data_IF_201560053321
#
_entry.id   IF_201560053321
#
_cell.length_a   1.000
_cell.length_b   1.000
_cell.length_c   1.000
_cell.angle_alpha   90.00
_cell.angle_beta   90.00
_cell.angle_gamma   90.00
#
_symmetry.space_group_name_H-M   'P 1'
#
loop_
_entity.id
_entity.type
_entity.pdbx_description
1 polymer ?
#
# COMPACT_ATOMS: atom_id res chain seq x y z
N UNK A 1 62.62 -14.37 55.39
CA UNK A 1 61.65 -15.13 55.22
C UNK A 1 60.68 -13.66 54.81
N UNK A 2 61.13 -13.53 53.37
CA UNK A 2 60.23 -12.74 52.70
C UNK A 2 60.20 -13.15 51.28
N UNK A 3 59.73 -14.12 51.04
CA UNK A 3 59.33 -14.76 49.30
C UNK A 3 58.26 -15.22 49.25
N UNK A 4 57.15 -15.28 49.81
CA UNK A 4 55.86 -16.00 49.63
C UNK A 4 54.76 -15.00 49.50
N UNK A 5 54.75 -13.49 49.46
CA UNK A 5 53.51 -12.94 49.19
C UNK A 5 53.01 -12.23 48.06
N UNK A 6 54.54 -12.80 46.63
CA UNK A 6 54.09 -11.60 45.47
C UNK A 6 53.16 -12.49 44.52
N UNK A 7 52.75 -13.82 44.64
CA UNK A 7 52.45 -14.45 43.48
C UNK A 7 50.61 -14.24 43.76
N UNK A 8 50.25 -14.05 45.00
CA UNK A 8 48.60 -14.08 45.28
C UNK A 8 47.91 -12.68 43.98
N UNK A 9 49.18 -11.73 44.21
CA UNK A 9 48.45 -10.12 43.74
C UNK A 9 48.43 -10.56 42.09
N UNK A 10 49.04 -10.90 41.17
CA UNK A 10 49.04 -11.27 39.55
C UNK A 10 48.03 -12.05 39.41
N UNK A 11 47.65 -13.22 40.22
CA UNK A 11 46.23 -13.75 40.25
C UNK A 11 44.87 -13.51 40.24
N UNK A 12 45.29 -12.36 41.63
CA UNK A 12 44.17 -11.86 42.00
C UNK A 12 43.58 -10.51 40.92
N UNK A 13 44.06 -9.73 40.38
CA UNK A 13 44.24 -9.08 39.56
C UNK A 13 43.98 -9.59 37.81
N UNK A 14 44.31 -10.68 37.69
CA UNK A 14 44.07 -11.27 36.17
C UNK A 14 42.77 -11.50 36.48
N UNK A 15 42.24 -12.42 37.73
CA UNK A 15 40.42 -12.90 37.80
C UNK A 15 39.89 -11.61 37.53
N UNK A 16 39.96 -10.69 38.21
CA UNK A 16 39.15 -9.56 38.15
C UNK A 16 38.80 -8.72 36.62
N UNK A 17 40.03 -8.71 36.42
CA UNK A 17 40.32 -8.52 34.49
C UNK A 17 39.38 -9.29 33.94
N UNK A 18 39.75 -10.47 34.12
CA UNK A 18 38.74 -11.54 32.95
C UNK A 18 37.35 -11.38 33.34
N UNK A 19 36.74 -11.39 34.28
CA UNK A 19 35.76 -11.50 34.78
C UNK A 19 34.92 -10.07 34.71
N UNK A 20 35.84 -8.94 34.40
CA UNK A 20 35.37 -7.50 34.15
C UNK A 20 35.02 -7.49 32.69
N UNK A 21 36.04 -8.33 31.83
CA UNK A 21 36.61 -8.49 30.40
C UNK A 21 34.93 -9.57 29.69
N UNK A 22 34.67 -9.86 30.32
CA UNK A 22 33.49 -11.08 30.30
C UNK A 22 31.84 -10.45 30.39
N UNK A 23 31.69 -9.48 31.39
CA UNK A 23 30.99 -9.01 31.79
C UNK A 23 31.13 -7.83 30.66
N UNK A 24 32.01 -6.99 29.93
CA UNK A 24 31.21 -6.09 29.30
C UNK A 24 31.40 -7.12 27.71
N UNK A 25 31.78 -7.89 27.50
CA UNK A 25 31.08 -8.78 25.93
C UNK A 25 29.65 -9.59 26.39
N UNK A 26 29.61 -9.62 27.49
CA UNK A 26 28.17 -9.64 27.54
C UNK A 26 27.21 -8.19 27.33
N UNK A 27 27.43 -7.59 28.04
CA UNK A 27 26.69 -5.92 28.12
C UNK A 27 26.34 -5.58 26.55
N UNK A 28 27.56 -6.09 25.73
CA UNK A 28 27.84 -5.36 24.41
C UNK A 28 26.84 -6.68 23.53
N UNK A 29 26.58 -7.46 23.74
CA UNK A 29 25.97 -8.54 23.06
C UNK A 29 24.48 -8.54 23.11
N UNK A 30 24.05 -7.38 24.54
CA UNK A 30 22.95 -7.36 24.64
C UNK A 30 22.38 -5.89 23.92
N UNK A 31 22.97 -5.18 23.46
CA UNK A 31 23.08 -4.23 22.74
C UNK A 31 23.08 -3.94 20.97
N UNK A 32 23.79 -5.18 20.44
CA UNK A 32 23.39 -5.28 19.35
C UNK A 32 22.35 -6.16 18.37
N UNK A 33 21.37 -5.62 18.81
CA UNK A 33 20.11 -6.36 18.27
C UNK A 33 18.96 -5.78 18.55
N UNK A 34 18.51 -5.00 18.53
CA UNK A 34 17.34 -4.55 17.88
C UNK A 34 17.10 -3.88 16.62
N UNK A 35 17.20 -5.11 16.51
CA UNK A 35 16.53 -4.74 14.38
C UNK A 35 15.00 -4.45 15.03
N UNK A 36 14.58 -2.91 14.33
CA UNK A 36 13.56 -2.76 14.54
C UNK A 36 12.91 -2.94 13.10
N UNK A 37 12.26 -4.23 12.89
CA UNK A 37 11.39 -4.45 11.74
C UNK A 37 10.48 -3.57 11.57
N UNK A 38 10.66 -2.34 10.82
CA UNK A 38 9.37 -1.72 10.48
C UNK A 38 8.39 -2.71 9.54
N UNK A 39 7.14 -2.75 10.62
CA UNK A 39 5.84 -3.44 10.26
C UNK A 39 5.62 -2.54 9.10
N UNK A 40 6.00 -3.49 8.10
CA UNK A 40 5.64 -2.97 6.36
C UNK A 40 3.93 -2.78 6.77
N UNK A 41 3.48 -1.64 6.92
CA UNK A 41 2.42 -1.72 6.93
C UNK A 41 0.81 -2.09 5.95
N UNK A 42 0.47 -2.87 6.84
CA UNK A 42 -1.03 -3.68 6.09
C UNK A 42 -1.51 -2.92 5.14
N UNK A 43 -1.99 -3.41 4.03
CA UNK A 43 -3.23 -2.36 3.21
C UNK A 43 -4.17 -3.07 4.12
N UNK A 44 -5.23 -1.87 4.56
CA UNK A 44 -6.32 -2.17 4.78
C UNK A 44 -7.70 -1.73 3.55
N UNK A 45 -8.58 -2.71 3.81
CA UNK A 45 -10.00 -2.43 2.94
C UNK A 45 -11.18 -1.99 3.88
N UNK A 46 -11.71 -0.82 3.36
CA UNK A 46 -12.43 0.07 4.21
C UNK A 46 -14.00 -0.19 3.27
N UNK A 47 -15.03 -0.80 3.56
CA UNK A 47 -16.24 -0.94 3.07
C UNK A 47 -17.56 -0.17 3.54
N UNK A 48 -17.76 1.17 2.84
CA UNK A 48 -18.60 2.18 2.94
C UNK A 48 -18.38 2.48 4.73
N UNK A 49 -17.04 2.95 4.85
CA UNK A 49 -16.77 3.90 6.07
C UNK A 49 -16.26 2.66 7.25
N UNK A 50 -16.87 1.57 6.66
CA UNK A 50 -16.43 0.36 8.00
C UNK A 50 -15.27 -0.77 7.50
N UNK A 51 -14.26 -1.37 8.78
CA UNK A 51 -13.18 -2.07 8.24
C UNK A 51 -13.40 -3.33 7.60
N UNK A 52 -12.97 -4.04 6.63
CA UNK A 52 -13.64 -5.03 5.76
C UNK A 52 -12.59 -6.28 6.33
N UNK A 53 -12.93 -7.56 6.85
CA UNK A 53 -12.03 -8.18 7.04
C UNK A 53 -11.59 -9.08 6.06
N UNK A 54 -10.25 -8.90 5.80
CA UNK A 54 -9.85 -9.41 4.52
C UNK A 54 -9.00 -10.99 5.15
N UNK A 55 -9.67 -12.33 4.99
CA UNK A 55 -9.21 -13.59 5.14
C UNK A 55 -7.40 -13.46 4.32
N UNK A 56 -6.61 -12.95 3.33
CA UNK A 56 -5.66 -12.73 3.10
C UNK A 56 -5.02 -11.34 3.12
N UNK A 57 -3.92 -10.90 2.84
CA UNK A 57 -3.49 -9.23 2.48
C UNK A 57 -3.93 -9.15 1.27
N UNK A 58 -4.04 -8.04 0.26
CA UNK A 58 -3.78 -7.61 -0.92
C UNK A 58 -2.04 -7.50 -1.18
N UNK A 59 -2.57 -8.19 -2.36
CA UNK A 59 -0.78 -8.60 -3.22
C UNK A 59 -0.44 -7.47 -4.36
N UNK A 60 0.79 -6.62 -3.98
CA UNK A 60 0.94 -6.15 -5.50
C UNK A 60 2.04 -7.18 -6.64
N UNK A 61 1.09 -7.14 -7.91
CA UNK A 61 2.03 -8.03 -8.90
C UNK A 61 2.15 -7.24 -9.95
N UNK A 62 2.81 -6.63 -10.55
CA UNK A 62 3.46 -6.11 -11.67
C UNK A 62 2.96 -4.55 -11.41
N UNK A 63 2.95 -4.17 -10.35
CA UNK A 63 2.15 -2.66 -10.34
C UNK A 63 0.89 -3.46 -10.10
N UNK A 64 -0.06 -3.73 -10.18
CA UNK A 64 -1.44 -4.11 -10.35
C UNK A 64 -1.38 -4.60 -8.83
N UNK A 65 -2.15 -4.35 -7.97
CA UNK A 65 -3.08 -4.59 -6.60
C UNK A 65 -4.25 -5.49 -7.01
N UNK A 66 -3.49 -6.78 -6.36
CA UNK A 66 -4.71 -8.08 -6.38
C UNK A 66 -5.49 -7.91 -5.07
N UNK A 67 -6.75 -7.82 -4.91
CA UNK A 67 -7.55 -8.21 -3.72
C UNK A 67 -8.50 -9.29 -3.72
N UNK A 68 -8.66 -9.87 -2.25
CA UNK A 68 -9.44 -11.16 -2.36
C UNK A 68 -10.71 -10.37 -2.46
N UNK A 69 -11.12 -10.92 -3.68
CA UNK A 69 -12.29 -10.96 -4.45
C UNK A 69 -13.60 -11.48 -3.57
N UNK A 70 -13.26 -12.72 -2.93
CA UNK A 70 -14.87 -12.99 -2.22
C UNK A 70 -15.46 -11.60 -0.86
N UNK A 71 -14.86 -11.52 0.00
CA UNK A 71 -14.86 -10.63 1.25
C UNK A 71 -15.84 -8.95 0.29
N UNK A 72 -15.05 -9.01 -0.63
CA UNK A 72 -15.34 -8.00 -1.42
C UNK A 72 -16.83 -7.58 -2.15
N UNK A 73 -16.73 -8.69 -2.54
CA UNK A 73 -18.19 -8.47 -3.55
C UNK A 73 -19.20 -9.72 -2.42
N UNK A 74 -18.99 -9.96 -1.97
CA UNK A 74 -20.04 -10.36 -0.50
C UNK A 74 -20.89 -9.14 -0.27
N UNK A 75 -19.75 -8.16 0.75
CA UNK A 75 -20.08 -6.80 1.24
C UNK A 75 -20.73 -6.03 -0.16
N UNK A 76 -20.63 -6.32 -1.42
CA UNK A 76 -21.53 -5.83 -2.28
C UNK A 76 -22.79 -6.41 -2.50
N UNK A 77 -23.23 -7.21 -1.81
CA UNK A 77 -24.29 -8.24 -2.04
C UNK A 77 -24.83 -9.07 -3.30
N UNK A 78 -23.08 -9.69 -3.92
CA UNK A 78 -23.18 -10.42 -5.20
C UNK A 78 -22.98 -11.66 -4.67
N UNK A 79 -23.64 -12.69 -4.64
CA UNK A 79 -23.68 -14.09 -4.48
C UNK A 79 -22.50 -14.96 -5.39
N UNK A 80 -21.46 -15.37 -4.64
CA UNK A 80 -20.18 -16.00 -6.21
C UNK A 80 -19.96 -17.50 -6.07
N UNK A 81 -19.95 -18.17 -6.88
CA UNK A 81 -20.15 -19.69 -7.24
C UNK A 81 -18.94 -19.66 -7.98
N UNK A 82 -18.47 -20.96 -7.50
CA UNK A 82 -16.89 -21.47 -8.00
C UNK A 82 -17.32 -22.62 -8.82
N UNK A 83 -16.94 -22.63 -9.93
CA UNK A 83 -16.36 -23.84 -10.90
C UNK A 83 -15.13 -24.50 -10.75
N UNK A 84 -14.62 -26.02 -10.32
CA UNK A 84 -13.55 -26.12 -10.57
C UNK A 84 -13.03 -27.11 -11.39
N UNK A 85 -14.39 -27.57 -12.26
CA UNK A 85 -13.56 -28.02 -13.43
C UNK A 85 -13.12 -27.29 -14.28
N UNK A 86 -13.56 -25.76 -14.45
CA UNK A 86 -12.74 -25.05 -15.11
C UNK A 86 -12.05 -23.64 -14.43
N UNK A 87 -11.79 -23.54 -13.19
CA UNK A 87 -11.41 -22.31 -12.48
C UNK A 87 -12.15 -21.53 -12.26
N UNK A 88 -13.30 -21.75 -12.72
CA UNK A 88 -13.96 -20.20 -12.91
C UNK A 88 -15.11 -19.65 -11.48
N UNK A 89 -14.65 -18.60 -10.85
CA UNK A 89 -15.29 -17.73 -10.47
C UNK A 89 -16.70 -17.30 -11.09
N UNK A 90 -17.91 -17.69 -10.75
CA UNK A 90 -19.28 -16.30 -11.17
C UNK A 90 -19.83 -15.67 -9.33
N UNK A 91 -20.15 -14.18 -10.46
CA UNK A 91 -20.85 -13.55 -9.40
C UNK A 91 -21.82 -13.04 -10.06
N UNK A 92 -23.18 -12.98 -9.22
CA UNK A 92 -24.24 -12.81 -9.31
C UNK A 92 -24.85 -12.11 -8.72
N UNK A 93 -25.99 -10.97 -9.24
CA UNK A 93 -26.75 -10.04 -8.68
C UNK A 93 -27.52 -9.42 -9.32
N UNK A 94 -28.94 -8.95 -8.66
CA UNK A 94 -29.53 -8.13 -9.37
C UNK A 94 -29.37 -7.58 -10.57
N UNK A 95 -29.16 -7.40 -11.91
CA UNK A 95 -28.66 -6.86 -13.17
C UNK A 95 -26.91 -6.96 -13.06
N UNK A 96 -26.66 -7.88 -12.73
CA UNK A 96 -25.03 -8.28 -12.69
C UNK A 96 -24.63 -9.72 -12.76
N UNK A 97 -23.76 -9.64 -14.19
CA UNK A 97 -23.29 -11.68 -14.37
C UNK A 97 -21.93 -10.96 -14.05
N UNK A 98 -20.91 -12.00 -13.14
CA UNK A 98 -19.46 -11.41 -13.74
C UNK A 98 -19.38 -12.90 -13.96
N UNK A 99 -18.09 -13.52 -14.47
CA UNK A 99 -17.27 -14.36 -14.68
C UNK A 99 -15.74 -14.19 -15.25
N UNK A 100 -15.31 -15.07 -14.83
CA UNK A 100 -14.02 -15.08 -14.29
C UNK A 100 -13.00 -15.86 -13.80
N UNK A 101 -12.00 -16.00 -14.98
CA UNK A 101 -11.24 -17.35 -14.74
C UNK A 101 -9.99 -17.73 -14.57
N UNK A 102 -9.34 -18.02 -12.93
CA UNK A 102 -8.26 -18.00 -12.69
C UNK A 102 -6.78 -18.27 -13.93
N UNK A 103 -6.38 -16.97 -13.38
CA UNK A 103 -4.73 -17.36 -14.34
C UNK A 103 -5.28 -16.93 -16.30
N UNK A 104 -6.63 -16.32 -16.25
CA UNK A 104 -6.75 -15.51 -17.40
C UNK A 104 -6.72 -13.91 -17.48
N UNK A 105 -6.34 -13.73 -17.91
CA UNK A 105 -6.42 -12.35 -17.72
C UNK A 105 -7.89 -11.94 -18.42
N UNK A 106 -8.54 -12.35 -19.14
CA UNK A 106 -10.21 -11.97 -19.70
C UNK A 106 -10.92 -12.60 -18.70
N UNK A 107 -12.17 -11.53 -18.09
CA UNK A 107 -13.31 -11.94 -17.58
C UNK A 107 -14.34 -11.01 -18.01
N UNK A 108 -15.68 -11.49 -18.17
CA UNK A 108 -16.59 -11.52 -19.02
C UNK A 108 -17.71 -10.44 -17.33
N UNK A 109 -18.28 -9.58 -17.81
CA UNK A 109 -19.20 -9.02 -17.04
C UNK A 109 -20.46 -8.42 -18.20
N UNK A 110 -21.54 -8.97 -17.67
CA UNK A 110 -22.94 -8.98 -18.24
C UNK A 110 -22.45 -9.22 -19.71
N UNK A 111 -22.53 -10.30 -19.98
CA UNK A 111 -21.58 -10.84 -21.28
C UNK A 111 -20.77 -10.33 -22.26
N UNK A 112 -20.14 -8.96 -21.69
CA UNK A 112 -19.29 -8.27 -22.04
C UNK A 112 -17.95 -8.53 -21.45
N UNK A 113 -17.19 -8.96 -22.77
CA UNK A 113 -15.40 -9.18 -22.55
C UNK A 113 -14.58 -8.04 -21.66
N UNK A 114 -14.50 -8.26 -20.87
CA UNK A 114 -13.13 -7.30 -20.38
C UNK A 114 -11.87 -7.93 -20.49
N UNK A 115 -10.73 -6.94 -20.60
CA UNK A 115 -9.49 -7.42 -20.40
C UNK A 115 -8.75 -7.13 -19.21
N UNK A 116 -8.36 -7.89 -18.05
CA UNK A 116 -7.96 -7.35 -17.41
C UNK A 116 -6.29 -6.93 -17.02
N UNK A 117 -6.27 -6.01 -16.07
CA UNK A 117 -4.40 -5.45 -16.22
C UNK A 117 -3.81 -6.63 -15.33
N UNK A 118 -3.81 -7.65 -14.77
CA UNK A 118 -3.68 -8.69 -13.93
C UNK A 118 -4.30 -9.88 -14.42
N UNK A 119 -3.63 -10.90 -14.55
CA UNK A 119 -4.26 -11.90 -14.26
C UNK A 119 -5.12 -12.75 -12.84
N UNK A 120 -6.23 -13.26 -12.98
CA UNK A 120 -6.50 -13.48 -11.73
C UNK A 120 -6.00 -14.83 -10.75
N UNK A 121 -5.35 -14.61 -9.77
CA UNK A 121 -4.36 -16.03 -9.22
C UNK A 121 -5.46 -15.93 -7.99
N UNK A 122 -4.72 -17.24 -7.29
CA UNK A 122 -4.84 -18.05 -6.11
C UNK A 122 -4.24 -18.12 -5.12
N UNK A 123 -3.79 -17.40 -4.38
CA UNK A 123 -3.06 -17.50 -2.91
C UNK A 123 -3.35 -17.88 -1.65
N UNK A 124 -3.51 -18.61 -0.67
CA UNK A 124 -3.60 -18.95 0.45
C UNK A 124 -4.84 -19.18 0.23
N UNK A 125 -5.65 -19.78 -0.56
CA UNK A 125 -6.94 -20.64 -0.72
C UNK A 125 -7.76 -19.14 -1.22
N UNK A 126 -7.25 -18.21 -1.32
CA UNK A 126 -7.95 -16.86 -1.52
C UNK A 126 -7.83 -16.78 -3.56
N UNK A 127 -8.65 -16.64 -4.11
CA UNK A 127 -8.88 -15.96 -4.89
C UNK A 127 -8.89 -14.69 -5.37
N UNK A 128 -7.35 -13.18 -5.66
CA UNK A 128 -7.19 -12.46 -5.80
C UNK A 128 -7.46 -11.48 -7.19
N UNK A 129 -7.89 -11.02 -6.89
CA UNK A 129 -8.37 -10.11 -8.18
C UNK A 129 -8.08 -8.56 -8.26
N UNK A 130 -7.66 -8.13 -9.68
CA UNK A 130 -7.06 -6.78 -9.61
C UNK A 130 -8.00 -5.51 -9.31
N UNK A 131 -8.01 -4.98 -8.20
CA UNK A 131 -8.55 -3.65 -7.56
C UNK A 131 -9.78 -3.14 -8.64
N UNK A 132 -9.16 -2.98 -10.06
CA UNK A 132 -9.62 -2.14 -10.92
C UNK A 132 -10.91 -2.98 -11.18
N UNK A 133 -10.66 -4.08 -11.37
CA UNK A 133 -11.97 -4.97 -11.86
C UNK A 133 -13.01 -5.07 -11.10
N UNK A 134 -12.68 -4.57 -9.60
CA UNK A 134 -13.68 -4.76 -8.62
C UNK A 134 -14.54 -3.84 -8.82
N UNK A 135 -13.79 -2.49 -9.34
CA UNK A 135 -14.66 -1.35 -9.39
C UNK A 135 -15.18 -1.28 -10.81
N UNK A 136 -14.71 -1.80 -12.28
CA UNK A 136 -15.39 -1.71 -12.94
C UNK A 136 -16.65 -3.03 -12.97
N UNK A 137 -16.69 -3.65 -12.49
CA UNK A 137 -17.88 -5.03 -12.10
C UNK A 137 -18.87 -5.03 -11.41
N UNK A 138 -18.23 -4.13 -9.96
CA UNK A 138 -19.62 -3.66 -9.31
C UNK A 138 -20.60 -2.35 -9.20
N UNK A 139 -19.63 -1.58 -9.98
CA UNK A 139 -19.85 -0.19 -10.63
C UNK A 139 -19.55 0.44 -8.64
N UNK A 140 -19.25 -0.14 -7.87
CA UNK A 140 -18.89 0.90 -6.77
C UNK A 140 -17.77 1.78 -7.15
N UNK A 141 -17.62 2.71 -6.46
CA UNK A 141 -16.77 3.72 -5.94
C UNK A 141 -15.28 2.92 -5.21
N UNK A 142 -13.96 3.05 -5.91
CA UNK A 142 -13.63 2.51 -5.38
C UNK A 142 -12.19 3.15 -5.01
N UNK A 143 -11.41 3.81 -4.23
CA UNK A 143 -10.26 4.79 -3.91
C UNK A 143 -9.37 4.12 -3.42
N UNK A 144 -7.94 4.47 -3.43
CA UNK A 144 -6.80 4.10 -2.82
C UNK A 144 -5.96 5.37 -2.00
N UNK A 145 -6.13 5.47 -1.13
CA UNK A 145 -5.46 6.34 0.08
C UNK A 145 -3.77 5.75 -0.03
N UNK A 146 -3.11 6.45 -0.22
CA UNK A 146 -1.72 5.97 -0.49
C UNK A 146 -0.90 6.38 1.01
N UNK A 147 -1.22 7.72 1.92
CA UNK A 147 -0.77 8.07 3.20
C UNK A 147 -0.94 6.90 4.20
N UNK A 148 -2.91 6.47 4.31
CA UNK A 148 -3.12 5.41 5.41
C UNK A 148 -3.19 4.09 4.64
N UNK A 149 -2.73 4.03 3.08
CA UNK A 149 -2.38 2.65 2.57
C UNK A 149 -3.53 1.88 2.69
N UNK A 150 -5.06 2.46 2.45
CA UNK A 150 -6.38 1.85 2.44
C UNK A 150 -6.67 2.06 1.14
N UNK A 151 -7.47 1.13 0.99
CA UNK A 151 -8.65 1.32 -0.47
C UNK A 151 -9.77 1.27 0.46
N UNK A 152 -10.53 1.95 -0.21
CA UNK A 152 -12.25 2.91 -0.12
C UNK A 152 -13.01 2.04 -0.85
N UNK A 153 -14.03 1.62 -0.44
CA UNK A 153 -15.25 1.11 -1.33
C UNK A 153 -16.32 1.68 -0.96
N UNK A 154 -17.26 2.41 -1.82
CA UNK A 154 -18.21 2.83 -1.41
C UNK A 154 -19.61 2.26 -2.28
N UNK A 155 -20.56 1.81 -1.98
CA UNK A 155 -21.76 1.16 -2.49
C UNK A 155 -22.52 2.52 -2.86
N UNK A 156 -23.30 1.92 -4.03
CA UNK A 156 -24.48 2.85 -4.78
C UNK A 156 -25.52 3.53 -3.55
N UNK A 157 -25.40 2.39 -2.46
CA UNK A 157 -26.80 2.40 -1.21
C UNK A 157 -25.96 3.48 -0.22
N UNK A 158 -24.39 3.67 -0.37
CA UNK A 158 -24.10 4.51 0.99
C UNK A 158 -24.47 5.79 0.20
N UNK A 159 -23.92 6.25 -1.13
CA UNK A 159 -24.74 7.60 -1.77
C UNK A 159 -26.17 7.66 -1.35
N UNK A 160 -26.93 7.04 -1.53
CA UNK A 160 -28.27 6.79 -1.42
C UNK A 160 -28.54 7.33 -0.12
N UNK A 161 -28.14 6.26 1.25
CA UNK A 161 -28.37 6.14 2.73
C UNK A 161 -27.62 8.20 3.03
N UNK A 162 -26.33 8.80 2.32
CA UNK A 162 -26.01 9.91 2.87
C UNK A 162 -26.61 11.35 2.21
N UNK A 163 -27.09 10.88 1.25
CA UNK A 163 -27.53 11.90 0.47
C UNK A 163 -26.15 12.90 -0.42
N UNK A 164 -25.30 12.14 -0.80
CA UNK A 164 -24.00 13.24 -1.43
C UNK A 164 -23.91 12.45 -2.55
N UNK A 165 -23.75 13.49 -3.24
CA UNK A 165 -23.02 12.81 -4.62
C UNK A 165 -21.96 12.30 -4.86
N UNK A 166 -21.56 11.46 -6.38
CA UNK A 166 -20.21 10.70 -5.96
C UNK A 166 -19.04 11.52 -6.17
N UNK A 167 -19.37 12.69 -7.30
CA UNK A 167 -18.34 13.54 -7.51
C UNK A 167 -17.83 14.12 -6.22
N UNK A 168 -18.94 14.91 -5.42
CA UNK A 168 -18.83 15.79 -4.05
C UNK A 168 -17.76 14.93 -3.33
N UNK A 169 -17.99 13.43 -2.90
CA UNK A 169 -16.97 12.59 -2.52
C UNK A 169 -15.92 12.42 -3.03
N UNK A 170 -15.36 12.18 -4.14
CA UNK A 170 -14.06 12.00 -4.95
C UNK A 170 -13.71 13.66 -4.63
N UNK A 171 -14.20 14.91 -4.79
CA UNK A 171 -13.61 16.24 -4.92
C UNK A 171 -12.93 16.49 -3.19
N UNK A 172 -13.76 16.16 -2.17
CA UNK A 172 -13.40 15.91 -0.76
C UNK A 172 -12.45 14.81 -1.05
N UNK A 173 -12.06 13.61 -1.44
CA UNK A 173 -10.71 12.95 -1.44
C UNK A 173 -9.70 13.83 -2.21
N UNK A 174 -9.93 13.74 -3.15
CA UNK A 174 -8.38 14.81 -3.57
C UNK A 174 -8.16 16.16 -2.96
N UNK A 175 -9.36 17.16 -2.20
CA UNK A 175 -8.64 17.92 -1.13
C UNK A 175 -7.96 17.39 -0.17
N UNK A 176 -8.05 16.11 0.41
CA UNK A 176 -7.55 15.35 1.85
C UNK A 176 -6.41 14.96 1.08
N UNK A 177 -5.98 14.54 0.02
CA UNK A 177 -4.38 14.14 -0.61
C UNK A 177 -3.82 15.37 -0.44
N UNK A 178 -4.33 16.38 -1.18
CA UNK A 178 -3.49 17.42 -1.45
C UNK A 178 -3.31 18.25 0.12
N UNK A 179 -4.02 18.35 1.34
CA UNK A 179 -3.54 18.02 2.30
C UNK A 179 -2.31 17.50 2.78
N UNK A 180 -2.38 16.51 2.82
CA UNK A 180 -1.46 14.99 3.27
C UNK A 180 -0.14 15.91 2.06
N UNK A 181 -0.31 15.77 1.22
CA UNK A 181 0.84 16.31 0.26
C UNK A 181 1.78 17.76 0.72
N UNK A 182 0.68 18.53 1.12
CA UNK A 182 1.48 20.13 1.47
C UNK A 182 1.98 19.35 3.35
N UNK A 183 1.33 18.76 3.69
CA UNK A 183 2.03 18.30 4.89
C UNK A 183 3.17 17.49 4.98
N UNK A 184 3.61 16.31 4.08
CA UNK A 184 4.21 16.09 3.49
C UNK A 184 6.05 16.80 3.27
N UNK A 185 5.60 17.82 2.19
CA UNK A 185 6.19 18.81 1.58
C UNK A 185 7.00 19.92 2.44
N UNK A 186 5.94 20.36 3.48
CA UNK A 186 6.53 21.29 4.82
C UNK A 186 7.67 20.60 5.61
N UNK A 187 7.51 19.29 5.99
CA UNK A 187 8.15 18.82 7.14
C UNK A 187 10.17 18.49 6.17
N UNK A 188 9.76 18.72 5.00
CA UNK A 188 11.65 18.61 4.48
C UNK A 188 12.01 20.32 4.24
N UNK A 189 12.21 21.06 5.69
CA UNK A 189 12.44 22.05 5.48
C UNK A 189 13.28 23.21 6.69
N UNK A 190 14.10 22.33 7.15
CA UNK A 190 14.77 22.61 8.73
C UNK A 190 16.34 22.03 8.18
N UNK A 191 17.13 23.09 7.65
CA UNK A 191 18.51 23.38 7.79
C UNK A 191 18.91 24.46 6.91
N UNK A 192 19.12 25.75 7.64
CA UNK A 192 19.32 26.98 6.56
C UNK A 192 20.85 27.08 5.63
N UNK A 193 20.90 28.27 5.33
CA UNK A 193 21.60 29.05 5.52
C UNK A 193 21.55 30.24 4.66
N UNK A 194 22.15 31.47 4.95
CA UNK A 194 21.67 33.54 4.30
C UNK A 194 23.16 33.30 3.17
N UNK A 195 22.62 33.91 2.11
CA UNK A 195 23.63 34.68 1.75
C UNK A 195 23.23 34.87 0.00
N UNK A 196 23.10 36.19 -0.45
CA UNK A 196 23.68 36.59 -1.44
C UNK A 196 23.10 36.72 -3.15
N UNK A 197 22.86 38.40 -3.28
CA UNK A 197 22.62 38.99 -4.66
C UNK A 197 23.22 38.02 -5.68
N UNK A 198 21.99 38.50 -6.99
CA UNK A 198 23.29 39.18 -8.27
C UNK A 198 22.80 37.69 -9.60
N UNK A 199 21.88 38.12 -10.55
CA UNK A 199 22.80 37.63 -11.94
C UNK A 199 21.82 36.96 -13.05
N UNK A 200 21.60 38.01 -13.59
CA UNK A 200 20.37 38.03 -15.18
C UNK A 200 21.43 37.13 -16.27
N UNK A 201 20.53 36.09 -16.93
CA UNK A 201 20.83 35.69 -17.72
C UNK A 201 20.20 34.51 -18.49
N UNK A 202 20.29 34.33 -19.65
CA UNK A 202 21.07 32.79 -20.51
C UNK A 202 19.96 31.56 -20.87
N UNK A 203 19.50 32.02 -22.19
CA UNK A 203 18.93 30.65 -22.48
C UNK A 203 19.22 28.97 -22.85
N UNK A 204 18.51 28.14 -22.68
CA UNK A 204 19.31 26.71 -23.78
C UNK A 204 19.84 25.62 -23.03
N UNK A 205 18.95 24.25 -23.70
CA UNK A 205 19.42 23.05 -23.27
C UNK A 205 18.77 22.03 -21.89
N UNK A 206 18.55 21.20 -23.03
CA UNK A 206 17.76 19.60 -22.48
C UNK A 206 19.17 18.93 -21.41
N UNK A 207 18.16 18.04 -20.73
CA UNK A 207 18.85 16.59 -20.10
C UNK A 207 19.02 16.82 -18.73
N UNK A 208 18.35 16.21 -17.85
CA UNK A 208 18.02 15.90 -16.62
C UNK A 208 17.42 14.77 -15.84
N UNK A 209 17.83 13.22 -16.05
CA UNK A 209 17.27 12.41 -15.16
C UNK A 209 17.77 12.90 -13.81
N UNK A 210 16.51 13.30 -13.39
CA UNK A 210 16.29 13.14 -11.37
C UNK A 210 15.84 11.95 -11.05
N UNK A 211 16.79 11.13 -10.73
CA UNK A 211 16.34 10.02 -9.45
C UNK A 211 16.12 10.29 -8.31
N UNK A 212 14.44 10.23 -8.22
CA UNK A 212 14.21 10.79 -6.24
C UNK A 212 14.23 9.11 -5.65
N UNK A 213 14.93 8.71 -5.20
CA UNK A 213 14.63 7.75 -4.41
C UNK A 213 13.68 7.97 -2.83
N UNK A 214 12.37 7.10 -3.40
CA UNK A 214 11.47 7.44 -2.36
C UNK A 214 10.13 6.72 -2.61
N UNK A 215 9.99 5.62 -2.01
CA UNK A 215 9.08 4.89 -1.27
C UNK A 215 8.39 4.03 -2.42
N UNK A 216 7.86 2.77 -2.21
CA UNK A 216 7.33 1.65 -2.94
C UNK A 216 5.63 1.75 -2.90
N UNK A 217 5.40 2.95 -2.59
CA UNK A 217 3.88 3.26 -2.38
C UNK A 217 2.66 3.61 -2.97
N UNK A 218 3.23 2.96 -4.43
CA UNK A 218 2.42 3.25 -5.93
C UNK A 218 1.77 1.76 -5.86
N UNK A 219 0.82 1.74 -5.19
CA UNK A 219 -0.32 1.00 -5.62
C UNK A 219 -1.24 1.62 -6.71
N UNK A 220 -0.15 1.86 -7.82
CA UNK A 220 -1.18 1.97 -9.44
C UNK A 220 -2.48 1.23 -9.84
N UNK A 221 -2.78 2.22 -10.33
CA UNK A 221 -4.21 2.01 -11.07
C UNK A 221 -5.67 2.57 -9.43
N UNK A 222 -5.99 3.50 -9.74
CA UNK A 222 -7.11 4.11 -9.06
C UNK A 222 -7.33 5.63 -9.94
N UNK A 223 -9.19 5.86 -10.08
CA UNK A 223 -9.64 6.81 -10.62
C UNK A 223 -8.88 8.07 -9.62
N UNK A 224 -8.14 8.94 -10.87
CA UNK A 224 -7.98 10.62 -10.71
C UNK A 224 -8.77 11.28 -11.56
N UNK A 225 -8.95 12.41 -10.64
CA UNK A 225 -9.47 13.56 -11.22
C UNK A 225 -8.41 14.12 -12.15
N UNK A 226 -8.45 14.85 -13.80
CA UNK A 226 -7.96 14.89 -13.83
C UNK A 226 -7.98 16.64 -14.74
N UNK A 227 -7.84 17.83 -13.84
CA UNK A 227 -7.67 19.03 -14.32
C UNK A 227 -8.04 19.77 -15.82
N UNK A 228 -7.04 19.38 -15.94
CA UNK A 228 -6.78 19.46 -17.71
C UNK A 228 -7.38 19.33 -18.80
N UNK A 229 -8.40 18.55 -18.92
CA UNK A 229 -9.41 17.68 -19.51
C UNK A 229 -10.85 17.90 -18.59
N UNK A 230 -11.59 19.10 -18.26
CA UNK A 230 -12.79 18.50 -18.39
C UNK A 230 -13.76 18.09 -17.57
N UNK A 231 -12.77 17.43 -16.19
CA UNK A 231 -13.57 16.51 -15.10
C UNK A 231 -13.79 15.55 -15.19
N UNK A 232 -13.29 14.70 -16.41
CA UNK A 232 -13.51 13.20 -16.55
C UNK A 232 -12.73 12.33 -15.45
N UNK A 233 -13.33 10.98 -14.49
CA UNK A 233 -12.89 10.36 -14.14
C UNK A 233 -11.64 9.17 -15.16
N UNK A 234 -10.34 9.30 -15.29
CA UNK A 234 -9.78 9.14 -15.69
C UNK A 234 -8.73 8.01 -14.71
N UNK A 235 -8.26 6.73 -15.12
CA UNK A 235 -7.79 5.86 -14.55
C UNK A 235 -6.26 6.00 -14.68
N UNK A 236 -5.37 6.22 -13.98
CA UNK A 236 -4.09 6.30 -13.96
C UNK A 236 -3.53 5.12 -14.20
N UNK A 237 -2.67 4.47 -15.07
CA UNK A 237 -1.68 3.60 -14.94
C UNK A 237 -0.45 4.04 -13.85
N UNK A 238 0.56 3.15 -13.62
CA UNK A 238 2.15 3.87 -13.37
C UNK A 238 2.23 3.86 -14.81
#
# INVERSE_FOLDING_TARGET
MIQHQWESLRAKWARKSLLSLLIVTLVLSVWGGQQSRAAESAIKVRFDEKELQLGTKPYLQNGTTLVPMRPLFEALGIELAWEASTKTVRGTRAGLEVSLTVGSKKAVINGTSVTLAEAAAVRDGYTLVPLRFVSEASKALVLWDPYSRQVLVYSDAFFGEKDIAKQDLLDKFEQYLEEQRKNSDSGSGGSGNSGGSGGSGGSGGSGGSGGGSGGNDRMCSVWRYHPVYGGSLEWQPC
#
